data_IF_361917775554
#
_entry.id   IF_361917775554
#
_cell.length_a   1.000
_cell.length_b   1.000
_cell.length_c   1.000
_cell.angle_alpha   90.00
_cell.angle_beta   90.00
_cell.angle_gamma   90.00
#
_symmetry.space_group_name_H-M   'P 1'
#
loop_
_entity.id
_entity.type
_entity.pdbx_description
1 polymer ?
#
# COMPACT_ATOMS: atom_id res chain seq x y z
N UNK A 1 13.01 0.00 -2.34
CA UNK A 1 13.12 -0.63 -4.37
C UNK A 1 11.93 -1.77 -4.30
N UNK A 2 11.06 -0.91 -5.08
CA UNK A 2 9.96 -1.84 -5.47
C UNK A 2 10.70 -2.71 -6.23
N UNK A 3 10.64 -4.29 -5.86
CA UNK A 3 11.38 -5.29 -7.28
C UNK A 3 10.24 -5.65 -8.17
N UNK A 4 10.76 -5.53 -9.30
CA UNK A 4 10.08 -6.27 -10.83
C UNK A 4 11.09 -6.24 -11.69
N UNK A 5 11.72 -7.14 -12.18
CA UNK A 5 13.13 -7.88 -13.30
C UNK A 5 12.69 -9.55 -13.17
N UNK A 6 12.41 -9.77 -14.20
CA UNK A 6 13.03 -10.07 -15.31
C UNK A 6 13.57 -11.16 -16.28
N UNK A 7 12.74 -11.22 -17.46
CA UNK A 7 12.72 -12.54 -18.73
C UNK A 7 13.32 -14.01 -18.66
N UNK A 8 12.70 -14.45 -19.02
CA UNK A 8 12.68 -15.87 -19.97
C UNK A 8 11.95 -16.94 -19.87
N UNK A 9 11.32 -17.79 -21.25
CA UNK A 9 10.53 -18.59 -21.58
C UNK A 9 10.28 -19.82 -20.82
N UNK A 10 9.06 -20.37 -20.25
CA UNK A 10 8.45 -21.29 -20.11
C UNK A 10 7.21 -21.69 -20.27
N UNK A 11 6.37 -22.47 -20.69
CA UNK A 11 4.72 -22.56 -20.33
C UNK A 11 5.14 -23.52 -19.18
N UNK A 12 3.91 -23.02 -18.05
CA UNK A 12 3.29 -23.80 -16.84
C UNK A 12 1.98 -22.90 -16.72
N UNK A 13 0.74 -23.73 -16.67
CA UNK A 13 -0.18 -23.25 -15.68
C UNK A 13 0.11 -23.11 -14.19
N UNK A 14 0.67 -22.30 -13.58
CA UNK A 14 0.84 -22.30 -12.12
C UNK A 14 -0.17 -21.41 -11.58
N UNK A 15 -1.36 -22.42 -11.28
CA UNK A 15 -2.20 -22.04 -9.86
C UNK A 15 -1.19 -21.92 -8.79
N UNK A 16 -1.08 -20.45 -8.10
CA UNK A 16 -0.19 -20.11 -7.04
C UNK A 16 -1.21 -20.40 -5.35
N UNK A 17 -0.65 -21.33 -4.81
CA UNK A 17 -1.36 -21.32 -3.66
C UNK A 17 -0.29 -20.80 -2.46
N UNK A 18 -0.33 -20.47 -1.66
CA UNK A 18 0.04 -19.99 -0.51
C UNK A 18 1.15 -21.32 -0.09
N UNK A 19 2.06 -21.08 -0.11
CA UNK A 19 3.28 -21.33 0.52
C UNK A 19 4.26 -21.05 1.37
N UNK A 20 4.38 -21.51 2.30
CA UNK A 20 5.33 -21.16 3.14
C UNK A 20 6.71 -21.29 2.47
N UNK A 21 7.55 -21.89 1.34
CA UNK A 21 8.73 -22.07 1.23
C UNK A 21 8.64 -23.50 0.89
N UNK A 22 7.94 -24.38 1.88
CA UNK A 22 7.92 -25.88 1.84
C UNK A 22 6.63 -26.72 1.10
N UNK A 23 5.69 -25.76 0.33
CA UNK A 23 4.60 -26.44 -0.02
C UNK A 23 3.29 -25.98 1.04
N UNK A 24 3.34 -25.87 2.34
CA UNK A 24 2.16 -25.86 3.14
C UNK A 24 1.24 -23.89 3.13
N UNK A 25 0.14 -24.33 3.06
CA UNK A 25 -1.16 -24.02 2.75
C UNK A 25 -1.01 -22.37 4.31
N UNK A 26 -1.41 -21.60 4.18
CA UNK A 26 -1.33 -20.18 5.14
C UNK A 26 -2.76 -20.98 5.48
N UNK A 27 -3.48 -21.75 6.80
CA UNK A 27 -4.45 -21.69 7.43
C UNK A 27 -5.00 -20.47 8.14
N UNK A 28 -6.19 -19.82 8.04
CA UNK A 28 -7.15 -19.08 8.91
C UNK A 28 -7.14 -19.69 10.29
N UNK A 29 -7.46 -19.49 10.97
CA UNK A 29 -7.93 -19.67 12.25
C UNK A 29 -8.88 -19.15 13.13
N UNK A 30 -10.18 -18.82 12.89
CA UNK A 30 -10.97 -18.07 13.86
C UNK A 30 -11.19 -18.51 15.16
N UNK A 31 -10.70 -17.27 16.05
CA UNK A 31 -10.95 -17.76 17.07
C UNK A 31 -11.75 -16.09 17.97
N UNK A 32 -12.45 -15.93 19.43
CA UNK A 32 -12.70 -14.89 19.49
C UNK A 32 -12.33 -14.44 20.94
N UNK A 33 -12.42 -13.25 20.81
CA UNK A 33 -11.75 -12.27 22.39
C UNK A 33 -12.75 -11.21 22.66
N UNK A 34 -12.00 -10.12 23.17
CA UNK A 34 -12.59 -8.63 23.04
C UNK A 34 -12.31 -7.55 22.53
N UNK A 35 -11.29 -7.76 21.67
CA UNK A 35 -10.71 -7.00 20.80
C UNK A 35 -10.37 -7.52 19.32
N UNK A 36 -11.05 -7.33 17.96
CA UNK A 36 -10.79 -7.55 17.13
C UNK A 36 -8.84 -7.77 16.57
N UNK A 37 -8.67 -9.03 16.00
CA UNK A 37 -6.99 -8.83 15.40
C UNK A 37 -7.04 -9.61 14.51
N UNK A 38 -5.78 -9.64 14.03
CA UNK A 38 -4.86 -10.64 12.84
C UNK A 38 -3.42 -10.92 13.46
N UNK A 39 -3.08 -12.19 14.05
CA UNK A 39 -2.10 -12.42 14.50
C UNK A 39 -1.37 -13.27 13.77
N UNK A 40 0.06 -13.45 13.90
CA UNK A 40 0.52 -14.36 13.00
C UNK A 40 0.83 -15.68 14.08
N UNK A 41 1.10 -16.99 13.53
CA UNK A 41 1.52 -18.08 14.31
C UNK A 41 2.19 -18.75 13.26
N UNK A 42 3.19 -20.11 13.81
CA UNK A 42 4.09 -20.74 13.27
C UNK A 42 2.95 -21.56 11.84
N UNK A 43 1.72 -21.95 12.45
CA UNK A 43 0.81 -22.97 11.84
C UNK A 43 0.09 -21.94 10.84
N UNK A 44 0.32 -20.70 11.07
CA UNK A 44 -1.11 -19.61 9.75
C UNK A 44 -1.58 -18.40 10.77
N UNK A 45 -2.38 -18.07 9.93
CA UNK A 45 -2.84 -16.95 10.88
C UNK A 45 -4.33 -16.78 11.32
N UNK A 46 -4.35 -16.25 12.91
CA UNK A 46 -5.09 -16.53 13.73
C UNK A 46 -5.84 -15.17 13.44
N UNK A 47 -7.05 -14.76 13.49
CA UNK A 47 -8.13 -14.03 13.59
C UNK A 47 -8.60 -14.24 15.18
N UNK A 48 -9.06 -12.82 15.50
CA UNK A 48 -9.79 -13.02 16.59
C UNK A 48 -10.30 -12.05 16.31
N UNK A 49 -11.75 -12.34 16.79
CA UNK A 49 -13.24 -11.44 16.57
C UNK A 49 -14.31 -11.64 17.98
N UNK A 50 -15.16 -9.92 18.28
CA UNK A 50 -16.08 -10.24 19.46
C UNK A 50 -16.73 -11.35 19.00
N UNK A 51 -16.98 -11.62 20.30
CA UNK A 51 -18.09 -12.81 20.42
C UNK A 51 -19.54 -11.92 20.52
N UNK A 52 -20.24 -12.98 19.45
CA UNK A 52 -21.91 -12.38 19.17
C UNK A 52 -21.75 -11.55 18.06
N UNK A 53 -20.78 -12.12 16.68
CA UNK A 53 -21.11 -11.88 15.68
C UNK A 53 -22.45 -12.95 14.84
N UNK A 54 -23.12 -12.45 14.56
CA UNK A 54 -24.25 -13.88 13.27
C UNK A 54 -23.53 -13.81 12.19
N UNK A 55 -22.70 -13.11 11.63
CA UNK A 55 -21.77 -13.69 10.24
C UNK A 55 -20.71 -13.47 10.19
N UNK A 56 -19.55 -13.47 9.72
CA UNK A 56 -18.16 -13.47 9.51
C UNK A 56 -17.95 -13.72 8.11
N UNK A 57 -17.83 -12.38 7.73
CA UNK A 57 -16.76 -13.02 5.56
C UNK A 57 -15.00 -12.35 5.85
N UNK A 58 -15.19 -12.79 4.86
CA UNK A 58 -13.76 -12.38 4.42
C UNK A 58 -13.14 -12.24 3.08
N UNK A 59 -12.65 -11.47 2.89
CA UNK A 59 -11.94 -11.54 1.49
C UNK A 59 -10.28 -11.62 1.62
N UNK A 60 -9.33 -11.71 0.20
CA UNK A 60 -8.05 -12.36 -0.03
C UNK A 60 -7.40 -10.98 -0.90
N UNK A 61 -7.92 -10.22 -1.32
CA UNK A 61 -7.65 -9.52 -2.19
C UNK A 61 -8.06 -8.11 -2.21
N UNK A 62 -7.68 -7.48 -0.88
CA UNK A 62 -8.40 -6.48 -0.52
C UNK A 62 -9.57 -5.84 -0.25
N UNK A 63 -10.42 -6.14 -0.91
CA UNK A 63 -11.28 -5.47 -1.06
C UNK A 63 -12.52 -5.72 0.06
N UNK A 64 -13.41 -4.73 0.15
CA UNK A 64 -13.94 -4.53 1.56
C UNK A 64 -15.25 -5.66 1.59
N UNK A 65 -15.10 -6.80 3.17
CA UNK A 65 -16.11 -7.83 3.01
C UNK A 65 -17.43 -7.65 2.89
N UNK A 66 -18.00 -7.92 2.35
CA UNK A 66 -20.05 -7.62 2.53
C UNK A 66 -20.50 -8.75 3.06
N UNK A 67 -21.88 -8.31 3.20
CA UNK A 67 -22.70 -9.33 4.12
C UNK A 67 -22.73 -10.65 2.76
N UNK A 68 -22.24 -10.37 1.50
CA UNK A 68 -22.01 -11.77 0.57
C UNK A 68 -21.21 -11.84 0.33
N UNK A 69 -20.58 -11.52 1.05
CA UNK A 69 -18.42 -11.94 0.62
C UNK A 69 -18.62 -13.28 0.98
N UNK A 70 -17.44 -14.60 0.66
CA UNK A 70 -17.66 -16.01 1.79
C UNK A 70 -17.50 -15.37 2.82
N UNK A 71 -18.37 -16.57 3.68
CA UNK A 71 -18.11 -16.68 5.26
C UNK A 71 -17.01 -17.53 5.74
N UNK A 72 -16.68 -17.10 6.85
CA UNK A 72 -15.26 -17.52 7.32
C UNK A 72 -15.43 -18.41 8.37
N UNK A 73 -14.90 -19.49 7.99
CA UNK A 73 -14.82 -20.93 8.57
C UNK A 73 -13.90 -21.15 9.93
N UNK A 74 -14.31 -22.28 11.02
CA UNK A 74 -13.10 -22.18 11.77
C UNK A 74 -11.54 -22.04 11.91
N UNK A 75 -11.44 -22.97 10.22
CA UNK A 75 -10.33 -23.39 9.47
C UNK A 75 -10.38 -23.13 7.94
N UNK A 76 -9.69 -22.27 7.63
CA UNK A 76 -9.73 -21.82 6.22
C UNK A 76 -8.35 -21.64 4.84
N UNK A 77 -8.49 -22.54 4.07
CA UNK A 77 -7.46 -21.96 3.11
C UNK A 77 -7.66 -21.33 1.89
N UNK A 78 -6.60 -20.39 1.92
CA UNK A 78 -6.42 -19.18 0.95
C UNK A 78 -5.95 -19.21 -0.28
N UNK A 79 -6.76 -18.83 -1.31
CA UNK A 79 -6.38 -19.05 -2.66
C UNK A 79 -6.17 -17.50 -3.10
N UNK A 80 -5.61 -17.64 -4.81
CA UNK A 80 -5.12 -16.80 -5.55
C UNK A 80 -5.48 -15.26 -4.92
N UNK A 81 -4.02 -14.63 -5.43
CA UNK A 81 -4.34 -12.83 -4.88
C UNK A 81 -4.33 -12.53 -6.23
N UNK A 82 -5.23 -11.38 -6.62
CA UNK A 82 -5.81 -10.90 -7.78
C UNK A 82 -5.10 -9.74 -8.34
N UNK A 83 -3.93 -9.88 -9.04
CA UNK A 83 -2.93 -8.94 -9.58
C UNK A 83 -3.58 -7.50 -10.10
N UNK A 84 -5.10 -7.39 -10.39
CA UNK A 84 -5.66 -6.38 -11.23
C UNK A 84 -5.41 -4.83 -10.67
N UNK A 85 -4.76 -4.54 -9.49
CA UNK A 85 -4.83 -2.95 -9.50
C UNK A 85 -3.18 -2.47 -9.60
N UNK A 86 -2.46 -3.78 -10.06
CA UNK A 86 -0.87 -3.47 -10.49
C UNK A 86 -0.90 -2.92 -12.09
N UNK A 87 -1.98 -3.56 -13.26
CA UNK A 87 -2.16 -3.44 -14.03
C UNK A 87 -2.94 -1.72 -14.50
N UNK A 88 -3.21 -1.19 -13.27
CA UNK A 88 -3.88 0.24 -13.92
C UNK A 88 -2.23 1.44 -14.05
N UNK A 89 -2.58 2.08 -15.73
CA UNK A 89 -1.59 3.18 -15.27
C UNK A 89 -1.85 3.99 -14.99
N UNK A 90 -0.76 4.23 -13.79
CA UNK A 90 -0.29 5.79 -13.07
C UNK A 90 0.33 7.08 -13.19
N UNK A 91 0.80 6.79 -14.75
CA UNK A 91 1.21 7.76 -15.44
C UNK A 91 0.94 8.01 -16.77
N UNK A 92 1.49 8.96 -17.51
CA UNK A 92 2.21 8.40 -19.10
C UNK A 92 3.05 7.60 -19.63
N UNK A 93 4.12 7.93 -18.65
CA UNK A 93 5.40 6.79 -18.57
C UNK A 93 5.26 5.69 -18.27
N UNK A 94 3.99 5.30 -17.24
CA UNK A 94 3.74 3.80 -16.72
C UNK A 94 4.38 2.82 -17.96
N UNK A 95 4.90 1.52 -16.99
CA UNK A 95 5.03 0.51 -18.01
C UNK A 95 4.79 -0.61 -17.26
N UNK A 96 4.22 -1.51 -17.81
CA UNK A 96 3.87 -2.76 -16.97
C UNK A 96 4.66 -3.55 -15.69
N UNK A 97 4.50 -3.89 -14.88
CA UNK A 97 5.07 -4.59 -13.86
C UNK A 97 5.65 -5.89 -14.88
N UNK A 98 7.32 -6.09 -14.66
CA UNK A 98 7.67 -6.92 -14.96
C UNK A 98 6.63 -8.36 -14.48
N UNK A 99 6.10 -9.34 -15.13
CA UNK A 99 5.90 -10.78 -14.25
C UNK A 99 7.19 -11.27 -13.63
N UNK A 100 6.44 -12.15 -12.75
CA UNK A 100 7.14 -12.98 -11.96
C UNK A 100 7.47 -12.41 -10.31
N UNK A 101 6.76 -11.00 -9.71
CA UNK A 101 6.93 -10.95 -8.55
C UNK A 101 5.64 -11.80 -7.27
N UNK A 102 5.86 -11.96 -6.71
CA UNK A 102 5.06 -12.59 -5.77
C UNK A 102 4.19 -11.40 -4.82
N UNK A 103 2.94 -11.44 -5.14
CA UNK A 103 2.09 -10.42 -4.87
C UNK A 103 1.82 -10.79 -3.06
N UNK A 104 1.52 -9.44 -2.31
CA UNK A 104 1.30 -10.09 -1.11
C UNK A 104 -0.22 -9.85 -0.61
N UNK A 105 -0.57 -11.23 0.44
CA UNK A 105 -2.18 -11.04 0.59
C UNK A 105 -2.57 -10.26 1.20
N UNK A 106 -3.82 -9.50 1.12
CA UNK A 106 -4.97 -9.17 1.76
C UNK A 106 -5.52 -9.33 2.34
N UNK A 107 -5.77 -9.52 3.59
CA UNK A 107 -6.95 -10.57 4.35
C UNK A 107 -7.80 -9.48 5.06
N UNK A 108 -8.56 -9.04 4.47
CA UNK A 108 -9.87 -8.43 5.34
C UNK A 108 -11.22 -9.17 5.87
N UNK A 109 -11.24 -8.69 6.80
CA UNK A 109 -12.76 -9.52 8.01
C UNK A 109 -13.13 -8.53 8.23
N UNK A 110 -14.13 -9.06 8.40
CA UNK A 110 -15.48 -8.62 8.85
C UNK A 110 -16.49 -9.22 9.50
N UNK A 111 -17.35 -9.27 10.41
CA UNK A 111 -18.20 -9.50 11.35
C UNK A 111 -19.46 -9.01 11.45
N UNK A 112 -20.92 -9.03 11.55
CA UNK A 112 -22.32 -8.42 10.87
C UNK A 112 -22.92 -9.27 12.14
N UNK A 113 -23.78 -7.65 12.41
CA UNK A 113 -24.98 -8.50 13.54
C UNK A 113 -26.15 -9.36 12.63
N UNK A 114 -27.19 -9.43 13.03
CA UNK A 114 -28.37 -10.08 12.71
C UNK A 114 -29.12 -9.38 11.57
N UNK A 115 -28.48 -7.96 11.53
CA UNK A 115 -29.47 -7.23 10.55
C UNK A 115 -28.39 -7.33 9.08
N UNK A 116 -27.10 -7.34 9.26
CA UNK A 116 -26.19 -7.38 7.78
C UNK A 116 -25.53 -6.15 8.58
N UNK A 117 -25.62 -5.07 9.51
CA UNK A 117 -24.51 -4.21 10.14
C UNK A 117 -23.09 -4.63 10.34
N UNK A 118 -22.43 -3.99 9.37
CA UNK A 118 -21.27 -4.26 10.17
C UNK A 118 -20.80 -4.05 11.82
N UNK A 119 -20.40 -4.91 12.23
CA UNK A 119 -19.96 -4.72 13.92
C UNK A 119 -18.44 -4.42 14.28
N UNK A 120 -17.51 -5.13 13.41
CA UNK A 120 -15.38 -5.22 13.76
C UNK A 120 -14.90 -5.50 12.59
N UNK A 121 -14.03 -4.53 11.89
CA UNK A 121 -13.04 -4.84 10.33
C UNK A 121 -11.78 -4.97 11.09
N UNK A 122 -11.31 -5.92 10.93
CA UNK A 122 -9.63 -5.78 10.68
C UNK A 122 -9.13 -6.42 9.47
N UNK A 123 -8.07 -6.06 8.98
CA UNK A 123 -7.17 -6.26 7.86
C UNK A 123 -5.66 -6.49 8.53
N UNK A 124 -5.21 -7.31 7.72
CA UNK A 124 -3.44 -7.52 7.85
C UNK A 124 -3.11 -7.90 6.05
N UNK A 125 -1.50 -7.25 6.29
CA UNK A 125 -1.15 -7.52 4.65
C UNK A 125 -0.27 -8.51 5.39
N UNK A 126 -0.07 -10.14 4.88
CA UNK A 126 0.74 -10.87 4.90
C UNK A 126 1.48 -10.62 3.57
N UNK A 127 2.80 -10.52 3.70
CA UNK A 127 3.89 -10.68 3.38
C UNK A 127 4.48 -11.98 2.65
N UNK A 128 5.25 -12.04 1.30
CA UNK A 128 5.53 -13.74 1.20
C UNK A 128 7.35 -13.54 1.92
N UNK A 129 7.71 -14.75 2.20
CA UNK A 129 8.58 -14.63 2.73
C UNK A 129 9.96 -13.75 2.51
N UNK A 130 10.79 -13.08 2.71
CA UNK A 130 11.87 -12.11 2.06
C UNK A 130 13.03 -11.96 3.31
N UNK A 131 13.99 -11.80 2.84
CA UNK A 131 15.21 -12.16 3.39
C UNK A 131 15.44 -10.66 3.38
N UNK A 132 15.14 -9.45 3.45
CA UNK A 132 15.49 -8.24 2.55
C UNK A 132 15.73 -7.02 3.99
N UNK A 133 15.34 -7.29 5.26
CA UNK A 133 15.73 -6.54 6.57
C UNK A 133 14.97 -5.13 6.35
N UNK A 134 14.74 -4.92 5.14
CA UNK A 134 13.75 -3.29 5.41
C UNK A 134 12.67 -3.62 5.76
N UNK A 135 11.85 -2.26 6.99
CA UNK A 135 10.99 -2.00 7.34
C UNK A 135 9.94 -2.38 6.08
N UNK A 136 8.55 -2.70 6.05
CA UNK A 136 7.81 -2.82 5.43
C UNK A 136 6.20 -1.86 5.57
N UNK A 137 5.89 -1.24 4.47
CA UNK A 137 4.62 -0.45 4.75
C UNK A 137 3.70 -0.79 3.85
N UNK A 138 2.77 -0.86 4.51
CA UNK A 138 1.40 -1.57 3.83
C UNK A 138 0.35 -0.59 3.63
N UNK A 139 -0.66 -0.17 2.91
CA UNK A 139 -1.31 0.50 2.65
C UNK A 139 -2.88 0.16 1.78
N UNK A 140 -4.01 0.53 3.33
CA UNK A 140 -4.90 -0.42 2.81
C UNK A 140 -6.06 0.86 2.57
N UNK A 141 -6.85 1.14 1.34
CA UNK A 141 -7.48 1.38 1.01
C UNK A 141 -8.63 1.41 0.17
N UNK A 142 -9.89 2.28 -0.10
CA UNK A 142 -10.57 1.47 -0.77
C UNK A 142 -10.08 1.46 -2.52
N UNK A 143 -10.26 0.93 -3.33
CA UNK A 143 -9.42 0.97 -4.98
C UNK A 143 -9.80 2.08 -5.28
N UNK A 144 -10.96 2.87 -5.49
CA UNK A 144 -11.22 3.98 -5.68
C UNK A 144 -10.66 5.09 -5.23
N UNK A 145 -9.86 4.88 -3.80
CA UNK A 145 -9.32 6.40 -3.71
C UNK A 145 -8.02 6.54 -4.41
N UNK A 146 -7.71 5.48 -5.15
CA UNK A 146 -6.37 5.66 -5.81
C UNK A 146 -6.88 5.71 -7.72
N UNK A 147 -6.90 4.42 -7.78
CA UNK A 147 -8.05 4.40 -9.11
C UNK A 147 -9.31 4.44 -9.94
N UNK A 148 -9.97 5.24 -8.98
CA UNK A 148 -11.03 5.50 -9.56
C UNK A 148 -10.78 6.89 -10.87
N UNK A 149 -11.63 6.97 -11.78
CA UNK A 149 -11.20 8.11 -13.01
C UNK A 149 -11.33 9.32 -12.95
N UNK A 150 -11.69 9.38 -12.17
CA UNK A 150 -12.42 11.42 -11.40
C UNK A 150 -11.74 11.70 -10.09
N UNK A 151 -11.68 10.76 -9.26
CA UNK A 151 -11.16 10.88 -7.73
C UNK A 151 -9.87 10.17 -7.43
N UNK A 152 -9.33 9.15 -8.14
CA UNK A 152 -8.55 8.28 -7.95
C UNK A 152 -7.13 9.10 -7.75
N UNK A 153 -6.20 9.21 -6.58
CA UNK A 153 -5.12 10.37 -6.64
C UNK A 153 -3.90 9.43 -7.22
N UNK A 154 -3.80 8.26 -7.69
CA UNK A 154 -2.78 7.51 -8.47
C UNK A 154 -2.92 7.50 -9.86
N UNK A 155 -3.70 8.04 -10.08
CA UNK A 155 -3.85 7.28 -12.00
C UNK A 155 -3.72 8.90 -12.78
N UNK A 156 -3.98 9.00 -13.84
CA UNK A 156 -3.94 10.13 -14.85
C UNK A 156 -5.33 10.28 -14.60
N UNK A 157 -6.64 9.40 -14.85
CA UNK A 157 -7.70 10.20 -14.66
C UNK A 157 -8.37 10.41 -15.67
N UNK A 158 -9.36 11.39 -15.57
CA UNK A 158 -10.34 12.17 -16.62
C UNK A 158 -9.63 13.44 -16.55
N UNK A 159 -9.06 13.61 -15.42
CA UNK A 159 -8.52 15.24 -15.11
C UNK A 159 -7.71 15.36 -16.60
N UNK A 160 -6.95 14.23 -17.19
CA UNK A 160 -6.24 14.71 -18.52
C UNK A 160 -7.15 15.55 -19.60
N UNK A 161 -8.83 15.26 -19.76
CA UNK A 161 -9.26 16.48 -20.20
C UNK A 161 -9.68 17.65 -20.04
N UNK A 162 -9.57 17.68 -18.89
CA UNK A 162 -9.25 18.90 -18.08
C UNK A 162 -8.71 20.69 -18.71
N UNK A 163 -9.43 20.98 -19.96
CA UNK A 163 -8.32 22.16 -20.77
C UNK A 163 -8.25 23.30 -19.31
N UNK A 164 -8.86 23.34 -18.53
CA UNK A 164 -9.16 24.81 -17.48
C UNK A 164 -8.54 24.46 -16.67
N UNK A 165 -7.57 23.76 -15.88
CA UNK A 165 -6.61 23.12 -14.96
C UNK A 165 -5.42 23.82 -14.59
N UNK A 166 -5.13 24.21 -13.42
CA UNK A 166 -4.05 25.17 -13.56
C UNK A 166 -2.52 25.00 -13.83
N UNK A 167 -2.55 23.27 -13.82
CA UNK A 167 -1.32 22.84 -14.47
C UNK A 167 -1.50 22.91 -15.91
N UNK A 168 -2.44 23.05 -16.17
CA UNK A 168 -2.34 23.05 -17.69
C UNK A 168 -2.08 24.68 -18.25
N UNK A 169 -2.68 25.57 -17.92
CA UNK A 169 -3.05 27.28 -18.37
C UNK A 169 -1.47 27.71 -17.79
N UNK A 170 -1.23 27.36 -16.88
CA UNK A 170 0.44 27.95 -16.07
C UNK A 170 1.46 28.02 -17.26
N UNK A 171 1.60 26.67 -18.10
CA UNK A 171 2.58 26.16 -18.83
C UNK A 171 1.99 25.43 -20.22
N UNK A 172 1.32 26.69 -21.01
CA UNK A 172 0.98 26.29 -22.11
C UNK A 172 1.78 25.61 -23.45
N UNK A 173 3.31 25.91 -23.44
CA UNK A 173 3.98 25.65 -24.17
C UNK A 173 4.88 24.64 -23.72
N UNK A 174 4.65 24.01 -22.39
CA UNK A 174 5.92 23.11 -21.67
C UNK A 174 5.18 21.59 -22.12
N UNK A 175 5.32 21.46 -23.37
CA UNK A 175 4.48 19.53 -23.61
C UNK A 175 5.40 18.59 -22.85
N UNK A 176 6.29 18.37 -22.04
CA UNK A 176 7.11 17.74 -21.44
C UNK A 176 5.64 16.81 -20.74
N UNK A 177 6.11 15.08 -20.96
CA UNK A 177 5.44 14.42 -20.63
C UNK A 177 4.75 14.11 -18.82
N UNK A 178 5.58 14.55 -18.31
CA UNK A 178 5.48 14.37 -16.61
C UNK A 178 4.49 16.14 -16.29
N UNK A 179 4.36 16.89 -17.32
CA UNK A 179 3.61 18.01 -16.97
C UNK A 179 1.98 17.86 -17.66
N UNK A 180 1.78 17.24 -18.00
CA UNK A 180 0.06 16.52 -18.87
C UNK A 180 -0.47 16.21 -17.44
N UNK A 181 -1.41 16.87 -17.37
CA UNK A 181 -2.49 17.33 -16.39
C UNK A 181 -2.95 15.46 -16.17
N UNK A 182 -3.23 15.33 -14.73
CA UNK A 182 -3.18 13.77 -14.31
C UNK A 182 -4.22 14.12 -12.96
N UNK A 183 -5.10 13.32 -12.53
CA UNK A 183 -5.41 13.48 -11.51
C UNK A 183 -4.64 13.19 -9.52
N UNK A 184 -3.13 12.33 -10.70
CA UNK A 184 -1.98 12.71 -9.56
C UNK A 184 -1.32 14.12 -9.01
N UNK A 185 -1.79 15.20 -9.81
CA UNK A 185 -1.53 16.60 -10.15
C UNK A 185 -2.52 17.67 -8.74
N UNK A 186 -3.23 16.57 -8.28
CA UNK A 186 -4.62 17.40 -7.81
C UNK A 186 -4.04 18.05 -6.23
N UNK A 187 -4.50 18.89 -5.96
CA UNK A 187 -3.93 19.66 -4.43
C UNK A 187 -5.09 20.28 -3.56
N UNK A 188 -4.51 20.08 -2.20
CA UNK A 188 -5.44 20.50 -0.79
C UNK A 188 -6.03 19.35 -0.94
N UNK A 189 -7.20 19.42 0.18
CA UNK A 189 -7.69 18.76 0.77
C UNK A 189 -8.52 17.73 0.33
N UNK A 190 -9.22 18.40 -0.82
CA UNK A 190 -9.92 17.50 -1.37
C UNK A 190 -9.27 16.44 -2.55
N UNK A 191 -7.96 16.31 -2.32
CA UNK A 191 -6.94 15.38 -2.93
C UNK A 191 -6.36 14.68 -1.68
N UNK A 192 -6.88 14.53 -0.88
CA UNK A 192 -6.52 13.67 0.39
C UNK A 192 -7.67 12.18 0.50
N UNK A 193 -6.79 11.09 0.61
CA UNK A 193 -7.66 9.79 0.52
C UNK A 193 -7.73 9.02 2.11
N UNK A 194 -8.07 9.02 2.92
CA UNK A 194 -7.94 8.05 4.30
C UNK A 194 -7.33 6.46 3.66
N UNK A 195 -6.78 6.08 4.53
CA UNK A 195 -5.83 4.66 4.38
C UNK A 195 -5.83 4.36 5.95
N UNK A 196 -5.54 2.79 5.86
CA UNK A 196 -4.86 2.58 7.21
C UNK A 196 -3.20 2.32 6.59
N UNK A 197 -2.33 2.65 7.19
CA UNK A 197 -1.15 2.12 7.19
C UNK A 197 -1.03 1.32 8.26
N UNK A 198 -0.02 -0.16 7.86
CA UNK A 198 0.45 -0.51 8.86
C UNK A 198 1.78 -0.92 8.50
N UNK A 199 2.63 -1.03 9.24
CA UNK A 199 4.03 -0.83 9.05
C UNK A 199 4.51 -2.22 10.08
N UNK A 200 5.49 -3.25 9.46
CA UNK A 200 6.60 -4.26 9.94
C UNK A 200 7.82 -3.93 9.85
N UNK A 201 8.33 -4.70 10.78
CA UNK A 201 10.15 -4.88 10.53
C UNK A 201 10.26 -5.45 9.50
N UNK A 202 11.73 -5.95 9.30
CA UNK A 202 12.17 -6.29 8.42
C UNK A 202 12.29 -7.96 8.81
N UNK A 203 11.63 -8.78 9.75
CA UNK A 203 11.78 -10.07 10.31
C UNK A 203 9.83 -10.32 10.37
N UNK A 204 9.10 -8.73 9.73
CA UNK A 204 7.46 -9.14 9.48
C UNK A 204 6.92 -8.86 10.82
N UNK A 205 7.56 -8.89 12.32
CA UNK A 205 6.43 -7.83 13.35
C UNK A 205 6.16 -6.82 13.00
N UNK A 206 5.15 -6.86 13.27
CA UNK A 206 4.06 -5.18 13.38
C UNK A 206 4.87 -4.40 14.58
N UNK A 207 4.93 -3.24 13.68
CA UNK A 207 5.75 -1.76 14.62
C UNK A 207 4.14 -1.31 14.58
N UNK A 208 3.12 -0.84 14.05
CA UNK A 208 2.54 -0.65 14.34
C UNK A 208 0.95 -0.81 12.72
N UNK A 209 -0.15 0.31 13.56
CA UNK A 209 -1.63 0.36 12.64
C UNK A 209 -2.24 1.80 13.11
N UNK A 210 -2.12 2.40 11.75
CA UNK A 210 -2.65 3.99 12.07
C UNK A 210 -3.90 4.24 10.97
N UNK A 211 -4.56 4.81 11.24
CA UNK A 211 -5.75 5.62 10.23
C UNK A 211 -5.09 6.82 9.89
N UNK A 212 -4.52 6.97 8.99
CA UNK A 212 -3.52 8.00 7.56
C UNK A 212 -4.60 8.80 6.57
N UNK A 213 -4.36 10.12 6.43
CA UNK A 213 -4.37 10.43 5.33
C UNK A 213 -3.07 10.62 4.30
N UNK A 214 -3.92 10.12 3.04
CA UNK A 214 -2.70 9.95 2.16
C UNK A 214 -3.05 10.68 0.98
N UNK A 215 -1.93 11.45 0.49
CA UNK A 215 -1.94 12.35 -0.83
C UNK A 215 -0.58 12.16 -1.40
N UNK A 216 -0.82 12.35 -2.62
CA UNK A 216 0.86 12.53 -3.98
C UNK A 216 1.61 13.57 -3.28
N UNK A 217 2.70 13.38 -3.04
CA UNK A 217 3.62 14.32 -2.60
C UNK A 217 4.96 14.86 -3.91
N UNK A 218 5.26 16.04 -4.24
CA UNK A 218 6.15 16.54 -4.88
C UNK A 218 5.51 17.71 -5.92
N UNK A 219 6.19 17.72 -6.91
CA UNK A 219 5.51 19.19 -7.79
C UNK A 219 5.76 18.55 -9.12
N UNK A 220 6.86 18.37 -9.56
CA UNK A 220 6.85 17.76 -11.20
C UNK A 220 7.01 15.86 -11.71
N UNK A 221 7.61 15.44 -10.61
CA UNK A 221 7.47 14.42 -9.94
C UNK A 221 6.42 13.56 -9.80
N UNK A 222 5.69 14.30 -9.41
CA UNK A 222 3.73 13.85 -9.61
C UNK A 222 3.53 12.83 -11.33
N UNK A 223 3.97 13.37 -11.74
CA UNK A 223 3.62 13.29 -13.74
C UNK A 223 4.65 11.71 -13.05
N UNK A 224 5.42 11.02 -12.69
CA UNK A 224 6.29 10.19 -12.57
C UNK A 224 5.69 8.62 -12.43
N UNK A 225 5.93 7.15 -13.16
CA UNK A 225 4.93 6.41 -12.81
C UNK A 225 4.73 5.72 -10.83
N UNK A 226 5.93 5.98 -10.38
CA UNK A 226 5.86 6.07 -8.83
C UNK A 226 5.65 7.30 -8.38
N UNK A 227 4.58 7.12 -7.74
CA UNK A 227 4.20 8.96 -7.33
C UNK A 227 5.14 8.44 -5.60
N UNK A 228 5.70 9.53 -5.16
CA UNK A 228 6.02 9.85 -3.72
C UNK A 228 4.82 9.88 -2.87
N UNK A 229 4.75 9.31 -2.11
CA UNK A 229 3.40 9.45 -0.79
C UNK A 229 3.64 10.12 0.23
N UNK A 230 2.87 11.09 0.69
CA UNK A 230 3.01 12.07 1.99
C UNK A 230 1.86 11.43 3.09
N UNK A 231 2.34 11.01 4.07
CA UNK A 231 1.46 10.24 4.88
C UNK A 231 1.42 11.00 6.17
N UNK A 232 -0.10 11.63 6.47
CA UNK A 232 -0.77 12.48 7.21
C UNK A 232 -1.53 11.79 8.42
N UNK A 233 -0.47 11.81 9.78
CA UNK A 233 -0.96 11.13 10.80
C UNK A 233 -2.21 11.98 11.64
N UNK A 234 -3.66 11.17 12.25
CA UNK A 234 -4.29 12.08 12.51
C UNK A 234 -3.87 12.97 13.85
N UNK A 235 -2.61 11.92 14.79
CA UNK A 235 -2.24 12.40 16.03
C UNK A 235 -0.78 12.37 15.73
N UNK A 236 0.34 13.06 16.46
CA UNK A 236 1.60 12.36 16.30
C UNK A 236 1.99 10.99 16.63
N UNK A 237 2.76 10.22 15.59
CA UNK A 237 3.43 8.90 16.46
C UNK A 237 4.32 9.01 16.76
N UNK A 238 4.74 8.55 17.95
CA UNK A 238 5.89 8.37 18.74
C UNK A 238 6.86 6.93 18.51
N UNK A 239 6.40 6.40 17.49
CA UNK A 239 7.37 4.96 16.85
C UNK A 239 8.34 5.48 15.89
N UNK A 240 9.24 5.07 16.17
CA UNK A 240 10.50 5.22 15.24
C UNK A 240 10.30 4.95 13.78
N UNK A 241 9.95 5.40 13.02
CA UNK A 241 9.25 5.12 11.74
C UNK A 241 10.40 4.93 10.51
N UNK A 242 11.41 5.62 10.67
CA UNK A 242 12.44 5.48 9.95
C UNK A 242 13.83 4.61 10.15
N UNK A 243 14.62 3.77 9.60
CA UNK A 243 15.46 3.15 10.46
C UNK A 243 16.62 3.64 10.65
N UNK A 244 17.33 3.69 12.01
CA UNK A 244 18.43 4.19 12.22
C UNK A 244 17.44 5.98 13.24
N UNK A 245 16.63 6.03 12.66
CA UNK A 245 15.91 7.51 13.42
C UNK A 245 15.56 7.11 14.32
N UNK A 246 16.09 7.71 15.72
CA UNK A 246 15.46 7.44 16.95
C UNK A 246 14.15 8.62 18.04
N UNK A 247 13.92 8.99 16.88
CA UNK A 247 13.29 10.48 16.77
C UNK A 247 11.74 9.82 17.03
N UNK A 248 10.68 10.77 17.39
CA UNK A 248 9.16 10.32 17.53
C UNK A 248 8.56 11.47 17.33
N UNK A 249 7.23 12.05 17.68
CA UNK A 249 6.11 13.13 17.19
C UNK A 249 5.85 13.04 15.79
N UNK A 250 6.03 12.00 15.03
CA UNK A 250 5.89 12.14 13.26
C UNK A 250 4.31 12.52 12.98
N UNK A 251 3.77 13.84 13.02
CA UNK A 251 3.04 14.05 12.23
C UNK A 251 2.33 13.32 10.92
N UNK A 252 3.62 13.61 10.01
CA UNK A 252 3.47 13.21 8.66
C UNK A 252 4.94 12.42 8.29
N UNK A 253 4.90 11.69 7.41
CA UNK A 253 6.22 10.88 6.91
C UNK A 253 5.68 11.25 5.07
N UNK A 254 7.27 11.19 4.39
CA UNK A 254 7.04 11.10 2.79
C UNK A 254 7.47 9.55 2.50
N UNK A 255 6.62 8.98 2.06
CA UNK A 255 6.80 7.69 1.18
C UNK A 255 8.18 8.32 -0.40
N UNK A 256 9.11 8.07 -0.11
CA UNK A 256 10.38 8.58 -1.41
C UNK A 256 10.02 7.59 -2.38
N UNK A 257 9.89 7.86 -3.37
CA UNK A 257 9.61 7.05 -4.95
C UNK A 257 11.66 7.85 -6.05
N UNK A 258 12.31 7.91 -5.35
CA UNK A 258 13.86 8.73 -6.11
C UNK A 258 13.97 9.94 -6.62
N UNK A 259 11.90 10.70 -6.65
CA UNK A 259 12.34 11.91 -7.53
C UNK A 259 12.73 11.91 -8.80
N UNK A 260 13.53 12.82 -9.63
CA UNK A 260 13.90 13.17 -10.17
C UNK A 260 14.58 11.54 -10.87
N UNK A 261 15.41 10.67 -9.79
CA UNK A 261 15.86 9.80 -10.18
C UNK A 261 15.39 8.58 -10.45
N UNK A 262 13.98 8.70 -10.31
CA UNK A 262 13.53 7.45 -10.65
C UNK A 262 13.91 6.65 -12.28
N UNK A 263 14.35 7.56 -13.36
CA UNK A 263 14.41 6.62 -14.83
C UNK A 263 16.19 6.07 -14.55
N UNK A 264 16.57 6.06 -13.17
CA UNK A 264 18.16 6.05 -13.06
C UNK A 264 18.74 5.43 -12.20
N UNK A 265 19.22 6.01 -11.00
CA UNK A 265 19.61 4.97 -9.83
C UNK A 265 18.86 4.86 -8.15
N UNK A 266 17.78 5.53 -8.59
CA UNK A 266 17.00 5.98 -7.48
C UNK A 266 17.12 6.11 -6.03
N UNK A 267 18.87 6.40 -5.95
CA UNK A 267 19.80 6.06 -4.39
C UNK A 267 20.87 7.62 -4.79
N UNK A 268 20.40 8.93 -5.59
CA UNK A 268 20.96 9.52 -5.25
C UNK A 268 21.06 10.92 -4.37
N UNK A 269 19.82 11.18 -3.64
CA UNK A 269 19.19 11.79 -3.19
C UNK A 269 19.77 11.14 -1.64
N UNK A 270 19.22 10.08 -1.96
CA UNK A 270 19.97 9.29 -0.18
C UNK A 270 21.64 9.24 -0.08
N UNK A 271 22.00 8.87 -1.13
CA UNK A 271 23.72 9.29 -1.07
C UNK A 271 24.31 10.68 -0.65
N UNK A 272 23.72 11.34 -1.38
CA UNK A 272 23.57 13.07 -1.00
C UNK A 272 23.80 13.17 0.66
N UNK A 273 22.32 12.72 1.43
CA UNK A 273 22.04 12.92 2.54
C UNK A 273 23.05 12.27 3.33
N UNK A 274 23.21 11.51 2.83
CA UNK A 274 24.65 10.43 3.73
C UNK A 274 26.22 10.96 3.69
N UNK A 275 26.23 11.35 2.38
CA UNK A 275 27.51 12.06 2.38
C UNK A 275 27.89 13.43 3.04
N UNK A 276 26.50 14.00 3.12
CA UNK A 276 26.42 15.02 3.74
C UNK A 276 26.44 14.96 5.75
N UNK A 277 26.06 13.64 5.59
CA UNK A 277 26.30 13.48 7.09
C UNK A 277 26.98 13.91 8.02
N UNK A 278 27.06 14.54 8.97
CA UNK A 278 28.31 15.03 9.62
C UNK A 278 28.43 16.74 9.71
N UNK A 279 27.90 17.27 8.40
CA UNK A 279 27.99 18.66 7.94
C UNK A 279 27.27 19.89 9.54
N UNK A 280 27.42 21.18 9.13
CA UNK A 280 26.93 22.16 9.97
C UNK A 280 25.29 21.98 9.61
N UNK A 281 24.73 21.57 9.17
CA UNK A 281 23.21 21.55 8.91
C UNK A 281 22.77 19.82 8.62
N UNK A 282 21.35 20.00 9.14
CA UNK A 282 20.08 19.14 9.08
C UNK A 282 20.38 18.24 8.54
N UNK A 283 20.53 16.65 7.78
CA UNK A 283 20.18 15.88 6.92
C UNK A 283 19.07 14.88 6.99
N UNK A 284 18.43 14.62 6.43
CA UNK A 284 17.47 13.73 6.92
C UNK A 284 18.08 11.98 6.74
N UNK A 285 17.13 11.45 7.58
CA UNK A 285 18.12 10.17 7.85
C UNK A 285 17.08 9.57 7.07
N UNK A 286 18.18 8.26 6.71
CA UNK A 286 17.43 7.24 5.81
C UNK A 286 17.88 6.02 5.52
#
# INVERSE_FOLDING_TARGET
>A
MIVLLGTGFLLLMLTGSLTDGSGAHIGLRLSFGNDAAIQERPDGLQIVLPRGAATMTYTTNGDVPTPGSPTLMTEQEVGQVFRRWSLVPTSLQWRRPIDGHQPAWVIRVASFNDRGDPLEQVSRTVLPPNDHGLRVCSLILPPGAFFDPDTGIYVIGNRILDQDAEDVVQYPEDHRWWKYPGNYLGRGRDWERTAVLEMSDGEGAMLGSWNVGVRIHGNNTRGFAQHALRILFKDPVDVPLVQGDDRGGYAAVVLRAGGNDQGDAFIRDLLQHRACSGSSFETIQG
#
